data_IF_414212717931
#
_entry.id   IF_414212717931
#
_cell.length_a   1.000
_cell.length_b   1.000
_cell.length_c   1.000
_cell.angle_alpha   90.00
_cell.angle_beta   90.00
_cell.angle_gamma   90.00
#
_symmetry.space_group_name_H-M   'P 1'
#
loop_
_entity.id
_entity.type
_entity.pdbx_description
1 polymer ?
#
# COMPACT_ATOMS: atom_id res chain seq x y z
N UNK A 1 -23.61 -8.27 -17.09
CA UNK A 1 -24.34 -8.31 -17.38
C UNK A 1 -24.43 -7.91 -16.79
N UNK A 2 -23.81 -8.06 -17.27
CA UNK A 2 -23.55 -7.12 -16.49
C UNK A 2 -23.53 -7.37 -16.30
N UNK A 3 -22.98 -7.06 -16.40
CA UNK A 3 -23.11 -6.83 -16.03
C UNK A 3 -23.11 -6.92 -15.16
N UNK A 4 -21.96 -6.69 -15.69
CA UNK A 4 -22.24 -6.80 -14.99
C UNK A 4 -22.43 -6.38 -14.81
N UNK A 5 -21.50 -5.86 -14.87
CA UNK A 5 -22.24 -5.23 -14.76
C UNK A 5 -21.86 -5.53 -14.03
N UNK A 6 -21.04 -5.59 -14.24
CA UNK A 6 -21.77 -4.90 -14.35
C UNK A 6 -21.24 -5.88 -14.15
N UNK A 7 -20.33 -5.24 -14.56
CA UNK A 7 -20.65 -4.76 -14.74
C UNK A 7 -20.49 -5.20 -14.57
N UNK A 8 -19.85 -4.68 -14.49
CA UNK A 8 -20.87 -4.97 -14.40
C UNK A 8 -20.44 -5.27 -14.63
N UNK A 9 -19.98 -4.53 -15.27
CA UNK A 9 -20.34 -5.06 -15.44
C UNK A 9 -20.61 -5.07 -15.91
N UNK A 10 -19.79 -5.02 -15.81
CA UNK A 10 -20.56 -5.27 -16.67
C UNK A 10 -20.85 -5.43 -16.64
N UNK A 11 -20.23 -5.14 -16.93
CA UNK A 11 -20.84 -5.39 -17.35
C UNK A 11 -21.70 -4.69 -18.21
N UNK A 12 -21.62 -4.65 -18.21
CA UNK A 12 -21.94 -4.26 -18.93
C UNK A 12 -22.21 -3.88 -19.52
N UNK A 13 -22.43 -5.86 -20.47
CA UNK A 13 -22.62 -4.51 -20.41
C UNK A 13 -22.71 -2.98 -21.53
N UNK A 14 -23.28 -2.13 -21.31
CA UNK A 14 -23.39 -1.17 -21.74
C UNK A 14 -22.20 -0.55 -21.34
N UNK A 15 -20.95 -0.16 -21.60
CA UNK A 15 -20.04 0.26 -21.34
C UNK A 15 -19.97 2.11 -21.70
N UNK A 16 -20.51 2.54 -21.17
CA UNK A 16 -20.33 4.18 -20.99
C UNK A 16 -19.26 4.79 -21.10
N UNK A 17 -18.41 5.37 -22.24
CA UNK A 17 -17.18 5.81 -21.99
C UNK A 17 -17.11 6.86 -20.41
N UNK A 18 -17.98 7.58 -20.32
CA UNK A 18 -18.06 8.23 -18.74
C UNK A 18 -17.84 7.35 -17.75
N UNK A 19 -18.43 6.14 -17.80
CA UNK A 19 -18.19 5.30 -16.85
C UNK A 19 -16.57 5.22 -16.16
N UNK A 20 -15.98 4.96 -17.70
CA UNK A 20 -14.60 4.53 -17.61
C UNK A 20 -13.91 5.71 -16.85
N UNK A 21 -14.21 7.07 -17.53
CA UNK A 21 -13.64 8.39 -17.01
C UNK A 21 -13.63 8.73 -15.85
N UNK A 22 -15.00 8.11 -14.96
CA UNK A 22 -15.44 8.64 -13.67
C UNK A 22 -14.57 7.61 -12.82
N UNK A 23 -13.92 6.40 -13.42
CA UNK A 23 -13.45 5.76 -12.77
C UNK A 23 -11.87 5.95 -11.93
N UNK A 24 -11.92 6.60 -12.90
CA UNK A 24 -10.00 7.49 -12.79
C UNK A 24 -10.08 8.81 -12.15
N UNK A 25 -11.61 9.93 -12.43
CA UNK A 25 -11.67 10.86 -11.48
C UNK A 25 -11.81 10.80 -10.01
N UNK A 26 -12.23 10.01 -9.64
CA UNK A 26 -12.76 9.74 -8.40
C UNK A 26 -11.79 8.77 -7.95
N UNK A 27 -10.81 10.12 -6.20
CA UNK A 27 -10.03 9.84 -5.20
C UNK A 27 -10.46 8.44 -4.24
N UNK A 28 -9.84 7.67 -4.25
CA UNK A 28 -9.66 6.61 -2.62
C UNK A 28 -10.10 7.54 -1.60
N UNK A 29 -11.15 7.26 -0.59
CA UNK A 29 -10.84 8.12 0.56
C UNK A 29 -10.09 7.18 1.75
N UNK A 30 -9.98 8.09 2.80
CA UNK A 30 -8.41 6.97 3.76
C UNK A 30 -9.71 6.72 4.40
N UNK A 31 -8.55 6.10 5.89
CA UNK A 31 -9.46 6.20 6.96
C UNK A 31 -9.52 7.64 7.84
N UNK A 32 -10.45 7.57 8.66
CA UNK A 32 -10.37 8.98 9.28
C UNK A 32 -9.40 9.68 10.51
N UNK A 33 -8.22 8.74 10.44
CA UNK A 33 -6.82 9.08 11.61
C UNK A 33 -6.26 7.71 11.48
N UNK A 34 -4.42 7.95 11.71
CA UNK A 34 -3.54 7.17 12.27
C UNK A 34 -3.08 7.39 13.11
N UNK A 35 -2.85 6.64 14.02
CA UNK A 35 -1.94 7.34 15.29
C UNK A 35 -0.82 6.43 14.91
N UNK A 36 0.24 7.71 15.01
CA UNK A 36 1.33 7.40 14.39
C UNK A 36 2.16 6.50 15.36
N UNK A 37 1.89 6.26 16.07
CA UNK A 37 2.45 5.59 17.45
C UNK A 37 2.73 4.37 16.89
N UNK A 38 1.03 4.34 17.33
CA UNK A 38 0.56 2.67 17.10
C UNK A 38 1.11 2.43 15.47
N UNK A 39 1.11 3.15 14.70
CA UNK A 39 1.51 2.54 13.22
C UNK A 39 2.90 2.52 13.26
N UNK A 40 3.92 2.93 14.08
CA UNK A 40 5.16 2.77 13.85
C UNK A 40 5.46 1.23 14.36
N UNK A 41 6.82 1.13 13.59
CA UNK A 41 7.49 -0.27 14.09
C UNK A 41 7.47 -1.34 12.36
N UNK A 42 7.37 -2.40 12.54
CA UNK A 42 7.71 -3.30 11.38
C UNK A 42 6.63 -3.90 11.03
N UNK A 43 6.74 -3.68 9.28
CA UNK A 43 4.84 -4.65 8.77
C UNK A 43 5.92 -5.21 7.53
N UNK A 44 4.89 -6.36 7.45
CA UNK A 44 5.19 -7.01 6.21
C UNK A 44 4.54 -7.27 5.55
N UNK A 45 4.79 -6.90 3.61
CA UNK A 45 4.35 -6.94 2.93
C UNK A 45 3.18 -8.11 2.18
N UNK A 46 2.49 -8.24 2.57
CA UNK A 46 1.25 -9.80 2.45
C UNK A 46 1.38 -9.49 0.69
N UNK A 47 1.23 -8.07 -0.12
CA UNK A 47 0.62 -8.63 -1.30
C UNK A 47 1.12 -6.63 -1.91
N UNK A 48 0.83 -6.80 -3.39
CA UNK A 48 1.24 -5.60 -3.84
C UNK A 48 0.78 -5.51 -5.25
N UNK A 49 0.38 -4.20 -5.84
CA UNK A 49 0.38 -3.86 -7.39
C UNK A 49 1.61 -3.64 -7.60
N UNK A 50 1.92 -4.07 -9.38
CA UNK A 50 3.10 -3.78 -9.23
C UNK A 50 4.14 -2.36 -9.32
N UNK A 51 5.02 -2.59 -9.05
CA UNK A 51 5.53 -1.30 -8.18
C UNK A 51 7.41 -1.05 -8.72
N UNK A 52 7.72 -0.21 -10.35
CA UNK A 52 9.11 0.11 -10.62
C UNK A 52 10.35 -0.29 -9.74
N UNK A 53 9.87 0.89 -8.79
CA UNK A 53 11.10 0.88 -7.41
C UNK A 53 11.20 -0.61 -7.00
N UNK A 54 10.28 -1.75 -7.03
CA UNK A 54 10.58 -2.73 -5.74
C UNK A 54 10.60 -3.75 -7.70
N UNK A 55 10.94 -3.21 -8.05
CA UNK A 55 10.96 -4.55 -9.65
C UNK A 55 11.94 -5.62 -9.11
N UNK A 56 12.92 -4.89 -8.36
CA UNK A 56 14.35 -5.79 -7.67
C UNK A 56 13.80 -6.47 -6.25
N UNK A 57 12.72 -6.50 -6.04
CA UNK A 57 12.75 -7.19 -4.56
C UNK A 57 11.81 -8.94 -5.54
N UNK A 58 12.20 -9.89 -4.67
CA UNK A 58 11.34 -11.13 -5.19
C UNK A 58 10.95 -11.20 -3.82
N UNK A 59 11.48 -11.57 -2.69
CA UNK A 59 10.97 -11.84 -1.71
C UNK A 59 11.25 -10.69 -0.41
N UNK A 60 10.46 -11.51 0.98
CA UNK A 60 10.79 -10.82 2.73
C UNK A 60 11.07 -9.30 2.02
N UNK A 61 9.90 -8.80 1.85
CA UNK A 61 9.69 -7.46 1.66
C UNK A 61 8.76 -6.95 2.77
N UNK A 62 9.66 -5.91 3.32
CA UNK A 62 9.14 -5.48 4.51
C UNK A 62 9.68 -3.56 4.57
N UNK A 63 8.57 -2.88 5.65
CA UNK A 63 8.71 -1.66 5.99
C UNK A 63 8.76 -1.36 7.57
N UNK A 64 10.03 -1.03 7.90
CA UNK A 64 10.05 -0.43 9.74
C UNK A 64 9.93 1.16 9.24
N UNK A 65 8.77 1.60 10.63
CA UNK A 65 8.31 3.42 10.06
C UNK A 65 8.87 3.73 11.89
N UNK A 66 10.13 4.72 11.98
CA UNK A 66 10.28 5.04 13.11
C UNK A 66 9.97 6.55 13.16
N UNK A 67 9.36 7.17 13.97
CA UNK A 67 9.64 8.65 14.02
C UNK A 67 10.64 9.54 14.73
N UNK A 68 10.90 10.45 13.93
CA UNK A 68 12.30 11.16 14.72
C UNK A 68 12.13 11.70 16.02
N UNK A 69 13.27 11.52 16.33
CA UNK A 69 12.90 12.60 18.13
C UNK A 69 12.69 13.74 17.86
N UNK A 70 12.85 14.53 16.89
CA UNK A 70 12.70 15.94 16.61
C UNK A 70 11.23 16.47 16.09
N UNK A 71 10.52 15.18 15.78
CA UNK A 71 9.16 15.43 15.60
C UNK A 71 8.78 15.62 14.05
N UNK A 72 10.21 15.70 13.19
CA UNK A 72 10.35 16.33 11.97
C UNK A 72 9.40 15.31 10.72
N UNK A 73 9.31 14.28 11.13
CA UNK A 73 8.63 12.95 10.16
C UNK A 73 9.57 11.93 10.50
N UNK A 74 8.69 10.93 9.53
CA UNK A 74 8.99 9.77 9.87
C UNK A 74 9.99 8.82 9.47
N UNK A 75 10.79 7.94 9.58
CA UNK A 75 11.76 7.22 8.90
C UNK A 75 11.40 6.34 8.22
N UNK A 76 11.72 5.92 7.03
CA UNK A 76 10.77 4.78 6.56
C UNK A 76 11.82 3.40 5.62
N UNK A 77 12.22 2.71 6.08
CA UNK A 77 13.07 1.76 6.27
C UNK A 77 12.82 0.04 5.14
N UNK A 78 12.78 0.43 3.83
CA UNK A 78 12.39 -0.51 3.32
C UNK A 78 13.77 -1.99 2.96
N UNK A 79 13.23 -2.95 3.34
CA UNK A 79 13.81 -4.03 2.84
C UNK A 79 13.16 -5.48 2.03
N UNK A 80 14.02 -6.35 1.30
CA UNK A 80 13.54 -7.03 0.64
C UNK A 80 14.47 -7.85 0.50
N UNK A 81 14.93 -8.86 -0.14
CA UNK A 81 15.75 -10.01 -0.85
C UNK A 81 15.68 -9.95 -2.51
N UNK A 82 16.62 -9.64 -3.04
CA UNK A 82 16.88 -9.80 -4.80
C UNK A 82 16.27 -11.26 -4.93
N UNK A 83 16.17 -11.84 -6.38
CA UNK A 83 15.92 -13.27 -6.96
C UNK A 83 17.40 -13.98 -6.49
N UNK A 84 18.54 -13.78 -5.68
CA UNK A 84 19.65 -14.05 -5.57
C UNK A 84 19.69 -14.09 -4.11
N UNK A 85 18.82 -13.87 -3.78
CA UNK A 85 19.01 -13.67 -2.16
C UNK A 85 19.64 -12.72 -1.24
N UNK A 86 20.07 -11.20 -2.34
CA UNK A 86 21.01 -10.59 -1.86
C UNK A 86 20.26 -9.32 -1.39
N UNK A 87 20.65 -8.89 0.08
CA UNK A 87 19.73 -7.50 0.93
C UNK A 87 19.18 -6.40 0.13
N UNK A 88 18.43 -5.56 -0.40
CA UNK A 88 18.46 -4.58 -0.53
C UNK A 88 17.64 -3.68 0.29
N UNK A 89 18.19 -2.50 0.86
CA UNK A 89 17.80 -1.71 1.82
C UNK A 89 17.59 -0.28 0.94
N UNK A 90 16.04 0.31 1.30
CA UNK A 90 16.28 1.79 0.93
C UNK A 90 15.62 2.17 2.37
N UNK A 91 16.09 3.91 2.29
CA UNK A 91 15.77 4.58 3.33
C UNK A 91 15.21 5.67 2.74
N UNK A 92 13.92 6.33 3.44
CA UNK A 92 13.56 6.93 2.89
C UNK A 92 13.08 7.99 4.44
N UNK A 93 12.12 9.30 4.35
CA UNK A 93 11.51 10.05 5.09
C UNK A 93 9.98 10.44 4.23
N UNK A 94 8.90 10.04 5.63
CA UNK A 94 7.65 10.50 5.63
C UNK A 94 7.27 11.64 6.15
N UNK A 95 6.34 12.52 5.81
CA UNK A 95 5.89 13.44 6.43
C UNK A 95 4.20 13.50 6.21
N UNK A 96 3.64 13.82 7.90
CA UNK A 96 2.30 13.79 7.10
C UNK A 96 1.51 15.00 6.34
N UNK A 97 0.82 15.00 5.44
CA UNK A 97 0.40 15.74 4.57
C UNK A 97 -1.03 16.43 5.41
N UNK A 98 -1.63 15.73 6.60
CA UNK A 98 -2.78 16.79 7.23
C UNK A 98 -2.50 16.29 8.47
N UNK A 99 -3.57 16.38 9.52
CA UNK A 99 -3.58 16.38 10.76
C UNK A 99 -4.04 15.25 11.12
N UNK A 100 -4.46 14.42 10.12
CA UNK A 100 -5.47 12.71 10.22
C UNK A 100 -4.27 11.70 10.23
N UNK A 101 -3.12 12.10 9.91
CA UNK A 101 -2.04 10.82 10.13
C UNK A 101 -2.01 9.91 8.75
N UNK A 102 -3.25 9.62 8.35
CA UNK A 102 -3.81 8.39 7.24
C UNK A 102 -3.41 8.78 6.06
N UNK A 103 -2.80 10.55 5.39
CA UNK A 103 -1.84 11.26 4.27
C UNK A 103 -0.58 11.49 4.88
N UNK A 104 0.05 10.85 3.95
CA UNK A 104 1.67 11.39 4.24
C UNK A 104 2.14 11.27 2.81
N UNK A 105 3.06 11.96 2.58
CA UNK A 105 4.08 12.07 1.57
C UNK A 105 5.65 11.33 1.75
N UNK A 106 6.05 10.67 0.90
CA UNK A 106 7.38 9.93 1.03
C UNK A 106 8.55 9.94 -0.14
N UNK A 107 9.79 10.41 0.21
CA UNK A 107 10.39 10.46 -0.30
C UNK A 107 11.89 9.59 -0.17
N UNK A 108 12.58 9.31 -1.12
CA UNK A 108 13.85 8.21 -0.97
C UNK A 108 14.56 8.92 -1.28
N UNK A 109 14.57 10.19 -1.71
CA UNK A 109 15.71 11.04 -2.02
C UNK A 109 17.07 11.12 -0.96
N UNK A 110 18.31 11.18 -1.51
CA UNK A 110 19.27 11.46 -0.69
C UNK A 110 19.36 12.82 0.37
N UNK A 111 19.51 12.78 1.52
CA UNK A 111 19.37 13.45 2.43
C UNK A 111 19.36 14.98 1.81
N UNK A 112 20.36 15.34 1.32
CA UNK A 112 20.61 16.54 1.07
C UNK A 112 20.09 16.75 0.10
N UNK A 113 19.12 16.37 -0.31
CA UNK A 113 18.18 17.14 -1.56
C UNK A 113 16.80 16.72 -1.05
N UNK A 114 17.07 15.95 -0.05
CA UNK A 114 15.11 15.96 0.57
C UNK A 114 14.26 17.16 0.85
N UNK A 115 15.01 18.14 0.51
CA UNK A 115 14.16 19.88 0.53
C UNK A 115 13.95 20.24 -1.13
N UNK A 116 14.11 19.50 -1.86
CA UNK A 116 13.03 19.77 -3.12
C UNK A 116 11.94 19.06 -3.19
N UNK A 117 11.23 19.81 -3.58
CA UNK A 117 9.84 19.46 -3.75
C UNK A 117 9.38 18.13 -5.00
N UNK A 118 10.31 17.55 -5.49
CA UNK A 118 10.42 16.23 -6.29
C UNK A 118 10.96 15.14 -5.62
N UNK A 119 9.99 14.20 -6.56
CA UNK A 119 10.30 12.60 -5.75
C UNK A 119 9.47 12.17 -4.47
N UNK A 120 8.74 12.87 -4.47
CA UNK A 120 7.84 12.78 -2.78
C UNK A 120 6.64 11.90 -3.88
N UNK A 121 6.52 10.73 -2.97
CA UNK A 121 4.89 9.68 -3.41
C UNK A 121 3.74 10.03 -2.02
N UNK A 122 2.98 9.96 -2.89
CA UNK A 122 1.64 9.95 -2.01
C UNK A 122 1.76 8.27 -1.05
N UNK A 123 0.99 8.61 -0.07
CA UNK A 123 1.10 7.15 1.02
C UNK A 123 -0.22 7.65 1.33
N UNK A 124 -1.11 6.75 1.40
CA UNK A 124 -2.66 7.09 1.94
C UNK A 124 -3.38 5.91 2.90
N UNK A 125 -3.47 5.57 4.00
CA UNK A 125 -3.91 4.56 4.53
C UNK A 125 -5.81 4.58 4.19
N UNK A 126 -5.62 3.70 3.51
CA UNK A 126 -6.93 3.32 2.82
C UNK A 126 -7.99 2.76 4.06
N UNK A 127 -7.48 1.77 4.77
CA UNK A 127 -8.14 0.82 5.61
C UNK A 127 -7.26 0.57 6.51
N UNK A 128 -7.64 -0.14 7.67
CA UNK A 128 -6.59 -0.59 9.18
C UNK A 128 -7.74 -1.09 9.86
N UNK A 129 -7.24 -1.79 10.75
CA UNK A 129 -7.94 -2.69 11.62
C UNK A 129 -7.64 -1.68 13.13
N UNK A 130 -8.29 -1.88 14.14
CA UNK A 130 -8.66 -1.25 15.42
C UNK A 130 -7.14 -1.56 15.91
N UNK A 131 -6.46 -2.60 16.01
CA UNK A 131 -5.34 -2.91 16.83
C UNK A 131 -3.91 -2.79 16.22
N UNK A 132 -3.86 -2.07 14.61
CA UNK A 132 -3.10 -1.56 14.11
C UNK A 132 -2.54 -2.78 13.67
N UNK A 133 -2.94 -4.40 12.92
CA UNK A 133 -2.00 -5.29 12.82
C UNK A 133 -2.64 -5.58 11.58
N UNK A 134 -2.70 -4.92 10.72
CA UNK A 134 -3.15 -4.67 9.43
C UNK A 134 -3.61 -3.18 8.68
N UNK A 135 -3.10 -3.18 7.70
CA UNK A 135 -3.14 -1.88 6.95
C UNK A 135 -3.28 -2.09 5.30
N UNK A 136 -3.84 -1.10 4.64
CA UNK A 136 -4.33 -1.21 3.13
C UNK A 136 -3.70 0.07 2.63
N UNK A 137 -2.85 0.40 1.80
CA UNK A 137 -2.03 1.60 1.82
C UNK A 137 -2.31 1.90 0.50
N UNK A 138 -2.68 3.22 -0.36
CA UNK A 138 -2.87 3.07 -1.73
C UNK A 138 -2.12 4.33 -2.15
N UNK A 139 -2.34 4.41 -3.58
CA UNK A 139 -1.91 6.42 -4.22
C UNK A 139 -2.98 6.70 -4.40
N UNK A 140 -3.44 7.96 -4.60
CA UNK A 140 -4.69 8.58 -4.92
C UNK A 140 -4.94 7.87 -6.71
N UNK A 141 -4.32 8.17 -6.61
CA UNK A 141 -4.11 7.72 -8.85
C UNK A 141 -4.49 6.07 -9.05
N UNK A 142 -4.32 5.49 -7.83
CA UNK A 142 -4.78 3.84 -7.66
C UNK A 142 -4.03 3.11 -8.59
N UNK A 143 -2.40 3.73 -8.83
CA UNK A 143 -1.64 2.93 -9.67
C UNK A 143 -0.73 2.25 -8.98
N UNK A 144 -0.66 2.03 -7.42
CA UNK A 144 -0.03 1.41 -6.35
C UNK A 144 -0.71 1.22 -5.42
N UNK A 145 -0.91 -0.16 -4.84
CA UNK A 145 -1.66 -0.78 -3.69
C UNK A 145 -0.56 -1.62 -3.37
N UNK A 146 -0.71 -1.27 -1.43
CA UNK A 146 -0.08 -2.68 -1.08
C UNK A 146 -0.88 -3.05 0.57
N UNK A 147 -0.82 -4.35 0.52
CA UNK A 147 -1.31 -4.96 1.47
C UNK A 147 -0.42 -4.91 2.69
N UNK A 148 -0.35 -4.67 4.30
CA UNK A 148 0.78 -4.66 5.00
C UNK A 148 0.12 -5.29 6.10
N UNK A 149 0.40 -6.21 6.82
CA UNK A 149 0.74 -7.10 8.41
C UNK A 149 2.10 -7.01 9.17
N UNK A 150 1.47 -7.24 10.45
CA UNK A 150 2.44 -7.12 11.32
C UNK A 150 2.76 -8.89 11.82
N UNK A 151 2.11 -9.59 10.79
CA UNK A 151 2.63 -11.30 10.91
C UNK A 151 2.73 -11.19 8.73
N UNK A 152 3.55 -12.33 8.57
CA UNK A 152 3.51 -12.33 7.30
C UNK A 152 1.91 -13.70 6.77
N UNK A 153 1.84 -14.00 8.04
CA UNK A 153 0.36 -14.96 7.54
C UNK A 153 -0.75 -14.21 8.28
N UNK A 154 -1.71 -14.57 6.89
CA UNK A 154 -2.82 -13.98 7.27
C UNK A 154 -4.28 -14.61 6.88
N UNK A 155 -5.03 -14.49 7.50
CA UNK A 155 -6.72 -15.20 7.35
C UNK A 155 -7.21 -14.73 5.89
N UNK A 156 -7.58 -16.02 5.34
CA UNK A 156 -8.61 -15.49 3.97
C UNK A 156 -9.65 -14.80 4.11
N UNK A 157 -10.11 -14.91 4.78
CA UNK A 157 -11.25 -13.89 5.57
C UNK A 157 -10.71 -12.60 5.52
N UNK A 158 -9.67 -12.30 6.51
CA UNK A 158 -9.10 -10.49 6.00
C UNK A 158 -8.81 -10.37 4.68
N UNK A 159 -7.78 -11.51 4.47
CA UNK A 159 -7.48 -11.10 2.58
C UNK A 159 -8.83 -10.87 1.90
N UNK A 160 -9.31 -11.37 1.59
CA UNK A 160 -10.50 -11.13 1.16
C UNK A 160 -11.50 -9.47 1.45
N UNK A 161 -11.40 -9.93 2.74
CA UNK A 161 -12.01 -8.53 3.22
C UNK A 161 -11.05 -7.01 2.74
N UNK A 162 -9.78 -7.14 2.38
CA UNK A 162 -9.31 -5.66 2.38
C UNK A 162 -9.22 -6.21 0.59
N UNK A 163 -9.18 -7.13 -0.30
CA UNK A 163 -9.20 -6.83 -1.37
C UNK A 163 -10.66 -6.54 -1.41
N UNK A 164 -11.75 -6.80 -0.98
CA UNK A 164 -12.63 -6.23 -1.44
C UNK A 164 -13.26 -4.67 -1.25
N UNK A 165 -12.44 -4.04 0.02
CA UNK A 165 -12.23 -2.55 0.09
C UNK A 165 -10.99 -1.86 -0.90
N UNK A 166 -10.59 -2.93 -1.41
CA UNK A 166 -9.81 -1.93 -2.62
C UNK A 166 -10.50 -1.91 -3.76
N UNK A 167 -11.24 -2.84 -4.29
CA UNK A 167 -11.77 -3.06 -5.31
C UNK A 167 -13.33 -1.59 -4.97
N UNK A 168 -13.39 -1.71 -3.84
CA UNK A 168 -14.93 -0.57 -3.51
C UNK A 168 -14.04 1.00 -4.20
N UNK A 169 -12.51 0.85 -3.72
CA UNK A 169 -12.19 2.05 -3.54
C UNK A 169 -11.66 2.32 -5.23
N UNK A 170 -11.77 1.67 -5.82
CA UNK A 170 -11.59 1.64 -7.49
C UNK A 170 -10.04 0.96 -8.23
N UNK A 171 -9.55 0.14 -7.21
CA UNK A 171 -8.45 -0.23 -7.74
C UNK A 171 -8.86 -1.45 -8.53
N UNK A 172 -7.80 -1.41 -9.53
CA UNK A 172 -7.80 -2.57 -10.32
C UNK A 172 -6.72 -4.00 -9.91
N UNK A 173 -7.54 -4.62 -9.20
CA UNK A 173 -6.57 -5.67 -8.64
C UNK A 173 -5.96 -7.10 -9.42
N UNK A 174 -5.82 -6.78 -11.15
CA UNK A 174 -5.88 -7.95 -11.68
C UNK A 174 -4.59 -7.94 -11.34
N UNK A 175 -3.52 -7.50 -11.26
CA UNK A 175 -2.37 -7.39 -11.34
C UNK A 175 -1.18 -7.59 -9.70
N UNK A 176 -2.66 -7.61 -9.36
CA UNK A 176 -2.32 -8.03 -7.68
C UNK A 176 -1.44 -9.17 -7.12
N UNK A 177 -0.40 -9.23 -6.63
CA UNK A 177 0.22 -10.87 -6.45
C UNK A 177 0.78 -10.40 -4.93
N UNK A 178 0.78 -11.90 -4.34
CA UNK A 178 1.38 -12.16 -3.03
C UNK A 178 3.05 -12.12 -2.98
N UNK A 179 3.68 -11.89 -2.10
CA UNK A 179 4.72 -11.10 -1.80
C UNK A 179 5.26 -12.79 -0.90
N UNK A 180 6.09 -13.26 -1.70
CA UNK A 180 6.46 -14.39 -0.93
C UNK A 180 7.63 -13.95 0.27
N UNK A 181 7.45 -15.20 1.58
CA UNK A 181 8.88 -14.46 2.53
C UNK A 181 9.34 -15.95 3.05
N UNK A 182 10.71 -15.78 2.57
CA UNK A 182 11.61 -17.31 2.07
C UNK A 182 11.37 -18.09 3.36
N UNK A 183 11.60 -17.83 4.61
CA UNK A 183 11.12 -18.80 5.88
C UNK A 183 9.91 -18.67 6.46
N UNK A 184 8.74 -18.00 5.67
CA UNK A 184 7.77 -18.04 6.05
C UNK A 184 6.83 -17.89 5.02
N UNK A 185 5.92 -18.81 3.69
CA UNK A 185 5.40 -18.40 3.04
C UNK A 185 4.13 -17.22 3.32
N UNK A 186 4.13 -16.72 2.48
CA UNK A 186 2.51 -15.68 2.88
C UNK A 186 1.38 -17.04 2.65
N UNK A 187 0.91 -17.22 4.11
CA UNK A 187 -0.18 -17.90 3.90
C UNK A 187 -1.83 -17.43 3.85
N UNK A 188 -2.10 -17.58 3.30
CA UNK A 188 -4.13 -17.18 3.61
C UNK A 188 -4.33 -18.52 4.20
N UNK A 189 -4.22 -18.74 5.78
CA UNK A 189 -4.69 -19.07 6.61
C UNK A 189 -6.16 -19.23 6.66
N UNK A 190 -6.87 -20.18 6.66
CA UNK A 190 -8.36 -20.40 6.81
C UNK A 190 -9.42 -19.24 8.15
#
# INVERSE_FOLDING_TARGET
MGLEYKVNQTTEINIDPKNIIHKSATKPTTVDSVDLDKYAGTWYEIGRLPMYFQRNCASDVTANYTEKTDGSGIIVTNKCLDKDGSQIVAEGLAKPADATGSKLKVTFLPTWIRWLPIGRADYWVLARDTDYQTALVGTPDKDYLWLLARSPNVTQQTYAKYRQIAQDQGYNLKEFTLTPHANQTVNLIP
#
